data_IF_606793653950
#
_entry.id   IF_606793653950
#
_cell.length_a   1.000
_cell.length_b   1.000
_cell.length_c   1.000
_cell.angle_alpha   90.00
_cell.angle_beta   90.00
_cell.angle_gamma   90.00
#
_symmetry.space_group_name_H-M   'P 1'
#
loop_
_entity.id
_entity.type
_entity.pdbx_description
1 polymer ?
#
# COMPACT_ATOMS: atom_id res chain seq x y z
N UNK A 1 35.05 -9.36 -84.88
CA UNK A 1 34.29 -9.49 -83.67
C UNK A 1 34.66 -8.82 -81.87
N UNK A 2 33.53 -8.09 -82.66
CA UNK A 2 33.53 -6.92 -81.14
C UNK A 2 32.68 -7.40 -79.97
N UNK A 3 33.33 -8.04 -79.04
CA UNK A 3 32.38 -7.85 -77.34
C UNK A 3 31.99 -7.09 -76.74
N UNK A 4 30.83 -6.75 -76.62
CA UNK A 4 30.66 -5.03 -76.17
C UNK A 4 30.17 -5.37 -74.30
N UNK A 5 30.86 -4.10 -73.84
CA UNK A 5 31.06 -4.04 -72.96
C UNK A 5 29.65 -4.64 -71.91
N UNK A 6 30.09 -5.70 -70.94
CA UNK A 6 28.95 -6.24 -70.50
C UNK A 6 28.85 -5.15 -68.76
N UNK A 7 27.94 -4.67 -68.77
CA UNK A 7 27.73 -3.66 -67.58
C UNK A 7 27.45 -4.07 -66.07
N UNK A 8 28.47 -4.05 -65.52
CA UNK A 8 28.27 -4.70 -63.87
C UNK A 8 26.79 -4.04 -63.33
N UNK A 9 26.51 -5.44 -62.86
CA UNK A 9 24.90 -5.32 -62.06
C UNK A 9 25.01 -4.40 -60.56
N UNK A 10 24.12 -3.28 -60.00
CA UNK A 10 24.35 -2.97 -59.29
C UNK A 10 23.87 -3.43 -58.00
N UNK A 11 24.83 -3.18 -57.17
CA UNK A 11 24.72 -3.49 -55.56
C UNK A 11 23.39 -3.74 -54.87
N UNK A 12 22.83 -4.76 -54.24
CA UNK A 12 21.60 -4.76 -53.60
C UNK A 12 21.76 -3.54 -52.52
N UNK A 13 20.47 -3.04 -52.18
CA UNK A 13 20.43 -2.01 -51.39
C UNK A 13 19.80 -2.20 -50.09
N UNK A 14 20.26 -2.00 -49.08
CA UNK A 14 20.02 -2.22 -47.71
C UNK A 14 18.72 -1.97 -47.29
N UNK A 15 18.01 -2.76 -46.99
CA UNK A 15 16.43 -2.65 -46.76
C UNK A 15 16.44 -2.20 -45.38
N UNK A 16 16.08 -1.09 -45.02
CA UNK A 16 15.46 -0.02 -43.89
C UNK A 16 14.34 -0.96 -43.14
N UNK A 17 15.12 -2.12 -42.49
CA UNK A 17 13.69 -2.59 -41.55
C UNK A 17 12.91 -1.19 -40.99
N UNK A 18 11.90 -0.41 -40.84
CA UNK A 18 11.07 0.34 -39.70
C UNK A 18 10.81 -0.73 -38.66
N UNK A 19 11.82 -1.67 -38.01
CA UNK A 19 11.26 -1.65 -36.78
C UNK A 19 12.01 -0.91 -35.32
N UNK A 20 10.36 -0.16 -34.85
CA UNK A 20 10.90 0.68 -33.84
C UNK A 20 11.64 0.01 -33.16
N UNK A 21 12.80 0.03 -32.21
CA UNK A 21 13.11 -0.16 -31.39
C UNK A 21 12.33 0.31 -29.89
N UNK A 22 11.17 -0.33 -29.53
CA UNK A 22 10.81 0.35 -28.32
C UNK A 22 11.81 -0.29 -27.41
N UNK A 23 12.39 0.37 -26.22
CA UNK A 23 12.67 0.32 -25.19
C UNK A 23 11.86 0.33 -24.50
N UNK A 24 12.56 -0.03 -22.93
CA UNK A 24 11.50 -0.48 -21.96
C UNK A 24 10.44 0.61 -21.40
N UNK A 25 8.95 0.28 -21.81
CA UNK A 25 8.43 0.88 -21.77
C UNK A 25 7.41 1.16 -20.50
N UNK A 26 7.48 2.27 -20.17
CA UNK A 26 6.98 2.16 -18.31
C UNK A 26 4.90 2.81 -19.18
N UNK A 27 4.51 0.85 -19.05
CA UNK A 27 3.25 0.99 -19.60
C UNK A 27 2.35 1.71 -18.54
N UNK A 28 1.44 2.96 -18.60
CA UNK A 28 0.61 3.62 -17.84
C UNK A 28 -0.31 2.32 -18.04
N UNK A 29 -0.94 2.02 -15.94
CA UNK A 29 -1.81 1.67 -16.36
C UNK A 29 -3.40 2.05 -16.83
N UNK A 30 -4.11 1.13 -17.71
CA UNK A 30 -5.39 2.01 -18.02
C UNK A 30 -6.23 2.64 -17.25
N UNK A 31 -6.57 2.28 -15.93
CA UNK A 31 -7.21 2.64 -15.16
C UNK A 31 -6.37 3.44 -13.73
N UNK A 32 -5.92 4.30 -14.19
CA UNK A 32 -4.63 5.10 -13.44
C UNK A 32 -5.21 6.03 -12.13
N UNK A 33 -6.62 6.17 -12.10
CA UNK A 33 -7.55 6.84 -11.47
C UNK A 33 -8.39 6.13 -10.29
N UNK A 34 -8.46 4.99 -10.64
CA UNK A 34 -9.06 3.81 -10.01
C UNK A 34 -8.44 3.41 -8.78
N UNK A 35 -7.28 3.20 -9.27
CA UNK A 35 -5.72 2.97 -8.91
C UNK A 35 -5.59 4.07 -7.57
N UNK A 36 -5.29 4.93 -7.76
CA UNK A 36 -5.24 6.31 -6.87
C UNK A 36 -6.43 6.22 -5.53
N UNK A 37 -7.35 6.18 -6.19
CA UNK A 37 -9.14 5.85 -5.31
C UNK A 37 -9.20 5.17 -4.15
N UNK A 38 -8.50 3.74 -4.70
CA UNK A 38 -8.41 2.80 -3.76
C UNK A 38 -7.30 2.85 -2.62
N UNK A 39 -5.65 3.43 -3.33
CA UNK A 39 -4.72 3.88 -2.37
C UNK A 39 -5.11 5.12 -1.40
N UNK A 40 -5.76 5.79 -1.92
CA UNK A 40 -6.49 7.01 -0.49
C UNK A 40 -7.29 6.43 0.22
N UNK A 41 -8.22 5.22 -0.32
CA UNK A 41 -9.28 4.50 0.34
C UNK A 41 -8.27 4.17 1.71
N UNK A 42 -7.05 2.99 1.34
CA UNK A 42 -6.40 2.56 2.08
C UNK A 42 -5.54 3.41 3.31
N UNK A 43 -4.73 4.28 2.66
CA UNK A 43 -4.47 5.59 3.56
C UNK A 43 -5.44 6.15 4.94
N UNK A 44 -6.69 6.73 4.36
CA UNK A 44 -7.91 7.32 5.33
C UNK A 44 -8.49 5.95 6.36
N UNK A 45 -8.70 4.83 5.32
CA UNK A 45 -9.17 3.94 6.11
C UNK A 45 -8.15 3.60 7.83
N UNK A 46 -6.78 3.21 7.20
CA UNK A 46 -5.73 2.97 8.30
C UNK A 46 -5.63 3.96 9.17
N UNK A 47 -5.89 5.08 8.89
CA UNK A 47 -5.51 6.43 10.13
C UNK A 47 -6.58 6.37 10.69
N UNK A 48 -8.07 6.27 10.43
CA UNK A 48 -8.92 6.28 10.87
C UNK A 48 -9.04 4.82 12.12
N UNK A 49 -8.73 3.45 12.03
CA UNK A 49 -8.35 2.45 12.51
C UNK A 49 -7.45 2.67 13.89
N UNK A 50 -6.09 3.35 13.43
CA UNK A 50 -5.75 3.69 14.57
C UNK A 50 -5.72 4.52 15.91
N UNK A 51 -6.77 6.14 15.03
CA UNK A 51 -7.38 7.00 15.74
C UNK A 51 -8.76 6.18 16.73
N UNK A 52 -9.05 5.17 16.51
CA UNK A 52 -10.32 4.07 16.81
C UNK A 52 -9.71 3.22 18.11
N UNK A 53 -8.53 2.94 17.62
CA UNK A 53 -7.81 2.09 18.60
C UNK A 53 -7.39 2.80 19.81
N UNK A 54 -7.19 3.67 19.36
CA UNK A 54 -6.60 5.19 20.93
C UNK A 54 -7.54 5.48 21.23
N UNK A 55 -8.74 5.90 21.00
CA UNK A 55 -9.77 5.72 21.43
C UNK A 55 -10.08 5.07 22.45
N UNK A 56 -10.57 3.90 21.62
CA UNK A 56 -10.60 2.93 22.51
C UNK A 56 -9.99 2.13 23.79
N UNK A 57 -8.59 2.26 23.48
CA UNK A 57 -7.61 2.05 24.22
C UNK A 57 -7.63 3.06 25.45
N UNK A 58 -7.71 4.77 25.00
CA UNK A 58 -7.81 5.48 26.02
C UNK A 58 -9.30 5.60 26.95
N UNK A 59 -10.11 5.33 26.27
CA UNK A 59 -11.25 4.53 27.20
C UNK A 59 -11.66 3.48 27.98
N UNK A 60 -10.61 2.10 27.39
CA UNK A 60 -10.54 1.33 27.94
C UNK A 60 -9.39 1.01 29.25
N UNK A 61 -8.75 2.05 29.27
CA UNK A 61 -7.39 2.45 29.52
C UNK A 61 -7.84 3.49 31.09
N UNK A 62 -8.63 4.25 30.84
CA UNK A 62 -9.17 4.92 31.60
C UNK A 62 -10.07 4.40 32.12
N UNK A 63 -11.11 3.14 31.87
CA UNK A 63 -11.66 2.15 32.41
C UNK A 63 -11.33 0.73 33.22
N UNK A 64 -10.27 0.79 32.98
CA UNK A 64 -9.12 -0.21 33.63
C UNK A 64 -8.77 0.91 35.18
N UNK A 65 -8.49 1.84 35.30
CA UNK A 65 -8.65 2.64 36.13
C UNK A 65 -10.19 3.10 36.69
N UNK A 66 -11.18 2.20 36.42
CA UNK A 66 -12.60 2.25 36.45
C UNK A 66 -12.95 0.49 36.63
N UNK A 67 -12.60 0.06 36.44
CA UNK A 67 -12.54 -1.58 36.68
C UNK A 67 -11.73 -1.77 37.93
N UNK A 68 -11.72 -1.77 39.35
CA UNK A 68 -10.98 -0.55 40.49
C UNK A 68 -11.14 0.29 40.63
N UNK A 69 -12.18 1.27 39.84
CA UNK A 69 -12.15 2.64 40.58
C UNK A 69 -12.77 2.45 41.96
N UNK A 70 -12.92 3.87 42.47
CA UNK A 70 -13.63 4.31 44.07
C UNK A 70 -14.26 3.38 44.74
N UNK A 71 -15.34 2.84 44.04
CA UNK A 71 -16.31 1.71 44.35
C UNK A 71 -15.88 0.19 44.41
N UNK A 72 -15.04 -0.14 43.62
CA UNK A 72 -14.13 -1.63 43.68
C UNK A 72 -13.76 -1.46 45.31
N UNK A 73 -12.70 -0.59 45.33
CA UNK A 73 -11.91 0.31 46.62
C UNK A 73 -12.44 0.13 48.07
N UNK A 74 -13.93 0.85 47.70
CA UNK A 74 -14.31 1.13 48.80
C UNK A 74 -15.21 -0.32 49.00
N UNK A 75 -15.57 -1.11 48.09
CA UNK A 75 -16.56 -2.50 48.60
C UNK A 75 -15.46 -3.38 48.92
N UNK A 76 -13.89 -3.66 48.51
CA UNK A 76 -12.59 -3.85 49.26
C UNK A 76 -12.31 -3.54 50.78
N UNK A 77 -12.76 -2.51 51.12
CA UNK A 77 -12.31 -1.88 52.46
C UNK A 77 -13.56 -2.09 53.25
N UNK A 78 -14.69 -2.19 52.68
CA UNK A 78 -15.32 -2.29 53.76
C UNK A 78 -16.08 -4.12 53.82
N UNK A 79 -15.05 -4.61 53.48
CA UNK A 79 -15.22 -6.31 53.32
C UNK A 79 -14.45 -7.09 53.99
N UNK A 80 -13.99 -7.21 54.99
CA UNK A 80 -13.05 -8.35 55.95
C UNK A 80 -11.51 -7.74 56.06
N UNK A 81 -11.88 -7.40 56.89
CA UNK A 81 -9.94 -7.70 57.65
C UNK A 81 -10.10 -9.19 58.04
N UNK A 82 -8.43 -9.24 57.66
CA UNK A 82 -8.64 -10.91 58.30
C UNK A 82 -8.42 -10.68 60.05
N UNK A 83 -9.42 -11.68 60.95
CA UNK A 83 -9.40 -11.75 61.92
C UNK A 83 -8.01 -13.28 61.95
N UNK A 84 -7.11 -12.74 63.22
CA UNK A 84 -6.55 -13.75 63.66
C UNK A 84 -7.08 -15.01 64.55
N UNK A 85 -6.89 -16.32 63.94
CA UNK A 85 -6.83 -17.50 64.83
C UNK A 85 -6.62 -18.52 64.27
#
# INVERSE_FOLDING_TARGET
MAQGQIKKAKAPVPKHTNRKQTGARVIKPKKASALKKEQFKKKHSAGLISATEQSLAGKAGHLEILRGGKKDKKAEKAGGGPTKK
#
